data_IF_848120019971
#
_entry.id   IF_848120019971
#
_cell.length_a   1.000
_cell.length_b   1.000
_cell.length_c   1.000
_cell.angle_alpha   90.00
_cell.angle_beta   90.00
_cell.angle_gamma   90.00
#
_symmetry.space_group_name_H-M   'P 1'
#
loop_
_entity.id
_entity.type
_entity.pdbx_description
1 polymer ?
#
# COMPACT_ATOMS: atom_id res chain seq x y z
N UNK A 1 18.48 17.08 -11.21
CA UNK A 1 17.37 15.48 -11.49
C UNK A 1 15.81 16.11 -12.18
N UNK A 2 16.06 15.52 -13.43
CA UNK A 2 14.44 15.80 -14.09
C UNK A 2 13.60 15.49 -13.07
N UNK A 3 12.60 16.52 -12.75
CA UNK A 3 11.78 16.55 -11.71
C UNK A 3 10.84 15.06 -11.57
N UNK A 4 10.68 14.49 -13.25
CA UNK A 4 9.95 13.03 -13.89
C UNK A 4 10.83 11.68 -12.65
N UNK A 5 11.97 11.57 -12.63
CA UNK A 5 12.70 11.21 -12.08
C UNK A 5 11.85 10.88 -10.15
N UNK A 6 11.61 11.83 -9.86
CA UNK A 6 10.63 11.39 -8.57
C UNK A 6 9.35 10.64 -8.56
N UNK A 7 8.46 10.63 -9.36
CA UNK A 7 7.30 10.51 -9.81
C UNK A 7 7.97 8.46 -9.92
N UNK A 8 9.20 8.37 -10.62
CA UNK A 8 9.51 7.04 -10.99
C UNK A 8 9.55 5.94 -9.86
N UNK A 9 10.37 7.19 -9.07
CA UNK A 9 11.01 6.34 -7.71
C UNK A 9 9.96 5.67 -6.79
N UNK A 10 8.93 7.45 -6.74
CA UNK A 10 7.66 6.89 -5.93
C UNK A 10 6.73 5.53 -6.32
N UNK A 11 6.67 5.70 -7.96
CA UNK A 11 6.03 4.44 -8.63
C UNK A 11 6.93 2.88 -8.01
N UNK A 12 7.82 3.06 -8.37
CA UNK A 12 8.88 1.82 -7.81
C UNK A 12 8.77 1.10 -6.28
N UNK A 13 8.58 2.59 -5.61
CA UNK A 13 8.23 2.01 -3.86
C UNK A 13 6.63 1.38 -4.04
N UNK A 14 6.08 2.10 -4.64
CA UNK A 14 4.56 2.15 -4.28
C UNK A 14 4.33 0.50 -4.87
N UNK A 15 5.12 -0.16 -6.10
CA UNK A 15 5.15 -1.44 -6.17
C UNK A 15 5.82 -2.51 -5.33
N UNK A 16 6.58 -1.68 -5.08
CA UNK A 16 7.81 -2.65 -3.61
C UNK A 16 6.48 -3.11 -2.38
N UNK A 17 6.03 -2.08 -1.89
CA UNK A 17 4.71 -1.91 -0.83
C UNK A 17 3.81 -2.84 -1.37
N UNK A 18 3.55 -2.85 -2.04
CA UNK A 18 2.43 -3.60 -3.17
C UNK A 18 2.60 -4.65 -3.20
N UNK A 19 4.00 -5.64 -3.28
CA UNK A 19 4.44 -6.61 -3.63
C UNK A 19 4.12 -7.27 -2.10
N UNK A 20 4.62 -6.39 -0.97
CA UNK A 20 5.06 -6.96 0.61
C UNK A 20 3.31 -6.88 0.69
N UNK A 21 2.85 -6.48 0.58
CA UNK A 21 1.20 -6.75 0.66
C UNK A 21 0.77 -7.53 0.32
N UNK A 22 0.77 -8.21 -1.00
CA UNK A 22 0.32 -9.77 -1.97
C UNK A 22 1.33 -10.54 -1.11
N UNK A 23 2.48 -10.30 -0.36
CA UNK A 23 3.09 -11.73 -0.05
C UNK A 23 2.80 -12.55 1.67
N UNK A 24 2.09 -10.74 2.23
CA UNK A 24 1.25 -10.86 3.92
C UNK A 24 -0.01 -11.47 3.31
N UNK A 25 -0.85 -11.24 2.01
CA UNK A 25 -1.97 -11.52 1.90
C UNK A 25 -1.63 -13.36 1.56
N UNK A 26 -1.03 -13.34 0.58
CA UNK A 26 -1.06 -15.22 0.34
C UNK A 26 -0.52 -15.83 1.44
N UNK A 27 0.01 -15.47 2.53
CA UNK A 27 0.68 -16.16 3.76
C UNK A 27 -0.30 -16.16 4.94
N UNK A 28 -0.94 -15.14 5.06
CA UNK A 28 -2.19 -15.21 5.45
C UNK A 28 -3.12 -16.36 4.89
N UNK A 29 -3.62 -16.86 3.79
CA UNK A 29 -4.55 -17.52 3.33
C UNK A 29 -3.44 -18.96 3.48
N UNK A 30 -2.26 -19.49 3.49
CA UNK A 30 -1.94 -20.50 3.64
C UNK A 30 -1.70 -21.14 4.87
N UNK A 31 -1.16 -19.95 5.76
CA UNK A 31 -1.11 -20.07 7.46
C UNK A 31 -2.20 -19.65 8.27
N UNK A 32 -2.85 -18.89 7.84
CA UNK A 32 -3.93 -18.26 9.02
C UNK A 32 -4.00 -17.95 10.14
N UNK A 33 -4.13 -17.96 11.07
CA UNK A 33 -3.82 -18.05 12.66
C UNK A 33 -2.34 -18.48 13.15
N UNK A 34 -2.01 -19.25 12.18
CA UNK A 34 -0.67 -19.89 12.38
C UNK A 34 0.94 -19.37 11.78
N UNK A 35 0.41 -18.05 11.02
CA UNK A 35 1.20 -17.61 10.82
C UNK A 35 1.98 -16.62 11.97
N UNK A 36 3.68 -16.95 12.00
CA UNK A 36 4.42 -16.62 13.02
C UNK A 36 4.26 -14.88 12.87
N UNK A 37 3.95 -14.21 13.60
CA UNK A 37 4.13 -12.67 13.99
C UNK A 37 4.39 -12.18 15.38
N UNK A 38 4.74 -11.63 15.35
CA UNK A 38 5.48 -10.48 16.86
C UNK A 38 3.84 -11.20 18.02
N UNK A 39 3.16 -10.78 17.27
CA UNK A 39 1.68 -10.77 17.96
C UNK A 39 0.63 -11.55 17.41
N UNK A 40 0.31 -12.09 18.70
CA UNK A 40 -0.52 -13.65 17.98
C UNK A 40 -1.53 -13.15 17.23
N UNK A 41 -1.95 -13.43 16.15
CA UNK A 41 -3.27 -13.43 15.54
C UNK A 41 -4.26 -13.70 16.27
N UNK A 42 -5.62 -13.13 16.78
CA UNK A 42 -7.13 -13.10 17.54
C UNK A 42 -8.24 -13.78 16.83
N UNK A 43 -8.03 -13.29 15.47
CA UNK A 43 -8.94 -13.34 14.26
C UNK A 43 -9.20 -14.72 14.01
N UNK A 44 -10.98 -14.39 13.49
CA UNK A 44 -11.49 -15.60 13.42
C UNK A 44 -10.96 -16.22 11.42
N UNK A 45 -11.24 -17.56 10.98
CA UNK A 45 -10.54 -17.27 10.06
C UNK A 45 -11.88 -16.78 8.87
N UNK A 46 -12.98 -16.40 8.66
CA UNK A 46 -13.48 -15.91 7.92
C UNK A 46 -12.91 -14.40 8.25
N UNK A 47 -12.64 -13.44 8.95
CA UNK A 47 -11.79 -12.53 8.93
C UNK A 47 -10.42 -12.23 8.60
N UNK A 48 -10.12 -13.68 8.99
CA UNK A 48 -7.75 -13.95 7.87
C UNK A 48 -8.73 -13.69 6.70
N UNK A 49 -9.49 -14.75 6.05
CA UNK A 49 -9.68 -14.61 4.55
C UNK A 49 -10.55 -13.02 4.05
N UNK A 50 -11.29 -12.41 4.94
CA UNK A 50 -11.37 -11.44 4.39
C UNK A 50 -10.19 -10.43 4.28
N UNK A 51 -9.68 -10.17 5.15
CA UNK A 51 -7.62 -9.28 5.18
C UNK A 51 -6.73 -9.60 4.06
N UNK A 52 -6.83 -11.08 4.34
CA UNK A 52 -5.88 -11.70 3.13
C UNK A 52 -6.31 -11.34 1.38
N UNK A 53 -7.36 -11.56 1.22
CA UNK A 53 -7.97 -10.51 0.23
C UNK A 53 -8.26 -9.41 -0.28
N UNK A 54 -8.28 -8.39 1.29
CA UNK A 54 -8.35 -7.16 0.98
C UNK A 54 -6.22 -6.76 0.84
N UNK A 55 -5.40 -7.15 1.21
CA UNK A 55 -4.15 -7.39 0.97
C UNK A 55 -3.86 -7.45 -0.76
N UNK A 56 -4.21 -8.47 -0.65
CA UNK A 56 -3.91 -9.04 -2.27
C UNK A 56 -4.80 -7.88 -3.13
N UNK A 57 -5.69 -7.18 -2.86
CA UNK A 57 -6.69 -6.07 -3.71
C UNK A 57 -6.09 -4.74 -3.44
N UNK A 58 -5.23 -4.52 -2.52
CA UNK A 58 -4.04 -3.26 -2.18
C UNK A 58 -2.92 -3.31 -2.78
N UNK A 59 -2.42 -4.50 -3.10
CA UNK A 59 -1.57 -5.05 -4.19
C UNK A 59 -1.95 -4.66 -5.42
N UNK A 60 -2.59 -5.41 -6.16
CA UNK A 60 -3.46 -4.75 -7.10
C UNK A 60 -3.56 -3.54 -7.47
N UNK A 61 -4.13 -2.38 -6.44
CA UNK A 61 -3.87 -1.11 -6.97
C UNK A 61 -2.81 -0.55 -7.08
N UNK A 62 -2.02 -0.87 -6.03
CA UNK A 62 -0.56 -0.33 -5.76
C UNK A 62 0.35 -0.39 -6.95
N UNK A 63 0.23 -1.97 -7.78
CA UNK A 63 0.63 -2.25 -9.26
C UNK A 63 0.20 -0.93 -10.21
N UNK A 64 -1.11 -1.25 -10.11
CA UNK A 64 -1.92 -0.11 -11.22
C UNK A 64 -1.82 0.85 -11.17
N UNK A 65 -1.84 1.42 -9.94
CA UNK A 65 -1.46 2.80 -9.98
C UNK A 65 -0.21 3.85 -10.60
N UNK A 66 0.90 2.68 -9.90
CA UNK A 66 2.19 3.20 -9.97
C UNK A 66 2.46 2.91 -11.82
N UNK A 67 1.93 1.83 -12.62
CA UNK A 67 2.05 1.34 -13.97
C UNK A 67 1.36 2.69 -14.21
N UNK A 68 0.24 2.90 -14.16
CA UNK A 68 -0.70 3.98 -14.30
C UNK A 68 0.18 5.45 -14.10
N UNK A 69 0.89 5.58 -13.29
CA UNK A 69 1.56 7.04 -12.98
C UNK A 69 2.39 7.24 -14.15
N UNK A 70 3.54 5.83 -14.20
CA UNK A 70 4.72 5.86 -15.32
C UNK A 70 4.53 6.14 -16.74
N UNK A 71 2.76 5.41 -17.11
CA UNK A 71 2.46 5.79 -18.26
C UNK A 71 2.00 6.68 -19.06
N UNK A 72 1.07 7.20 -17.99
CA UNK A 72 -0.10 8.37 -18.33
C UNK A 72 0.87 9.91 -18.06
N UNK A 73 1.59 9.78 -16.99
CA UNK A 73 2.12 11.01 -15.88
C UNK A 73 0.90 12.26 -15.82
N UNK A 74 -0.10 11.71 -15.81
CA UNK A 74 -1.38 12.77 -15.55
C UNK A 74 -1.55 13.14 -14.27
N UNK A 75 -2.27 14.11 -14.00
CA UNK A 75 -2.98 14.79 -12.77
C UNK A 75 -3.91 13.56 -12.14
N UNK A 76 -4.34 13.04 -12.77
CA UNK A 76 -6.14 11.62 -12.46
C UNK A 76 -4.85 10.81 -12.16
N UNK A 77 -3.95 10.00 -13.23
CA UNK A 77 -2.99 8.94 -12.03
C UNK A 77 -2.66 9.65 -11.01
N UNK A 78 -2.09 11.06 -10.65
CA UNK A 78 -1.43 11.33 -9.16
C UNK A 78 -2.38 11.18 -8.41
N UNK A 79 -3.49 11.87 -8.26
CA UNK A 79 -4.37 11.52 -7.91
C UNK A 79 -4.91 10.35 -7.15
N UNK A 80 -5.17 9.30 -7.97
CA UNK A 80 -5.60 7.84 -7.69
C UNK A 80 -4.57 7.08 -6.77
N UNK A 81 -3.32 7.59 -7.06
CA UNK A 81 -1.97 6.96 -6.49
C UNK A 81 -2.19 7.63 -5.00
N UNK A 82 -2.14 8.91 -4.62
CA UNK A 82 -2.96 9.60 -3.20
C UNK A 82 -4.12 8.46 -2.93
N UNK A 83 -5.37 7.91 -3.71
CA UNK A 83 -6.49 7.38 -2.79
C UNK A 83 -5.68 6.20 -2.42
N UNK A 84 -4.68 5.05 -3.21
CA UNK A 84 -4.22 4.06 -2.83
C UNK A 84 -3.91 4.07 -1.78
N UNK A 85 -3.00 5.25 -1.42
CA UNK A 85 -2.03 5.68 -0.49
C UNK A 85 -2.80 5.24 0.89
N UNK A 86 -4.36 6.09 0.77
CA UNK A 86 -5.36 6.67 2.14
C UNK A 86 -5.93 5.02 2.20
N UNK A 87 -6.33 4.17 1.29
CA UNK A 87 -6.89 2.75 1.57
C UNK A 87 -5.90 2.34 2.17
N UNK A 88 -4.35 2.62 1.64
CA UNK A 88 -3.72 1.20 2.01
C UNK A 88 -2.96 1.46 3.59
N UNK A 89 -3.45 2.88 4.36
CA UNK A 89 -3.18 3.39 5.68
C UNK A 89 -4.32 2.51 6.25
N UNK A 90 -5.65 3.22 5.74
CA UNK A 90 -7.08 3.14 6.79
C UNK A 90 -7.28 1.39 6.83
N UNK A 91 -6.80 0.73 5.78
CA UNK A 91 -6.50 -0.79 5.61
C UNK A 91 -5.66 -1.41 6.75
N UNK A 92 -4.54 -0.73 6.72
CA UNK A 92 -3.76 -1.31 7.50
C UNK A 92 -4.00 -1.00 8.97
N UNK A 93 -4.66 0.03 9.43
CA UNK A 93 -5.01 0.19 10.97
C UNK A 93 -6.48 -0.59 11.20
N UNK A 94 -7.72 -0.80 10.13
CA UNK A 94 -8.52 -1.97 9.86
C UNK A 94 -8.02 -3.22 10.70
N UNK A 95 -7.22 -3.94 9.72
CA UNK A 95 -6.63 -4.90 9.98
C UNK A 95 -5.41 -5.31 10.67
N UNK A 96 -4.67 -3.98 11.24
CA UNK A 96 -4.51 -4.10 12.84
C UNK A 96 -5.06 -4.27 14.04
N UNK A 97 -6.43 -3.56 13.95
CA UNK A 97 -7.40 -2.94 15.22
C UNK A 97 -7.98 -5.25 14.79
N UNK A 98 -8.57 -6.03 13.52
CA UNK A 98 -9.33 -7.16 13.49
C UNK A 98 -8.47 -8.41 13.93
N UNK A 99 -6.71 -7.96 13.54
CA UNK A 99 -5.66 -9.23 13.65
C UNK A 99 -5.61 -9.31 14.64
N UNK A 100 -4.67 -7.86 15.92
CA UNK A 100 -4.84 -7.97 16.96
C UNK A 100 -5.14 -7.38 17.56
N UNK A 101 -6.43 -6.63 17.67
CA UNK A 101 -7.44 -6.01 18.54
C UNK A 101 -6.86 -4.85 19.12
N UNK A 102 -5.74 -4.52 18.31
CA UNK A 102 -5.14 -2.98 18.18
C UNK A 102 -4.72 -2.65 17.18
N UNK A 103 -5.23 -0.78 16.67
CA UNK A 103 -5.22 -0.75 15.20
C UNK A 103 -3.43 -0.31 14.88
N UNK A 104 -2.60 0.38 16.36
CA UNK A 104 -1.46 0.38 15.91
C UNK A 104 -0.25 -0.69 16.88
N UNK A 105 0.34 -1.16 15.47
CA UNK A 105 1.73 -2.00 16.08
C UNK A 105 2.80 -1.95 15.21
N UNK A 106 3.66 -2.51 15.33
CA UNK A 106 5.39 -2.35 14.29
C UNK A 106 5.09 -2.17 13.41
N UNK A 107 4.51 -3.03 12.38
CA UNK A 107 3.60 -2.98 11.00
C UNK A 107 3.15 -1.84 10.56
N UNK A 108 2.65 -1.46 11.24
CA UNK A 108 1.68 0.08 11.45
C UNK A 108 2.58 1.34 10.99
N UNK A 109 3.23 1.28 12.23
CA UNK A 109 4.51 2.35 11.97
C UNK A 109 5.35 1.91 10.54
N UNK A 110 5.48 0.96 10.37
CA UNK A 110 6.30 0.88 8.94
C UNK A 110 5.66 1.08 7.74
N UNK A 111 3.84 1.11 7.79
CA UNK A 111 3.22 1.75 6.99
C UNK A 111 3.24 3.01 6.79
N UNK A 112 3.38 3.71 7.89
CA UNK A 112 3.14 5.57 7.99
C UNK A 112 4.55 5.64 7.26
N UNK A 113 5.32 5.32 7.78
CA UNK A 113 6.69 5.59 7.46
C UNK A 113 6.97 5.21 5.77
N UNK A 114 7.11 4.56 5.54
CA UNK A 114 6.01 4.25 3.95
C UNK A 114 5.74 5.00 3.40
N UNK A 115 4.30 5.46 3.73
CA UNK A 115 3.72 6.28 2.89
C UNK A 115 4.03 8.23 2.93
N UNK A 116 4.42 8.28 4.28
CA UNK A 116 5.41 9.71 4.52
C UNK A 116 6.48 9.64 2.67
N UNK A 117 7.36 8.77 2.95
CA UNK A 117 8.51 9.02 2.14
C UNK A 117 7.91 8.54 0.53
N UNK A 118 6.89 7.77 0.03
CA UNK A 118 6.29 7.96 -1.23
C UNK A 118 5.36 9.17 -1.51
N UNK A 119 5.15 10.03 -0.47
CA UNK A 119 4.10 11.29 -0.29
C UNK A 119 5.39 12.31 -0.70
N UNK A 120 6.56 12.12 0.21
CA UNK A 120 6.96 13.13 -0.71
C UNK A 120 7.61 13.39 -1.53
N UNK A 121 8.10 11.86 -2.34
CA UNK A 121 8.65 11.95 -3.74
C UNK A 121 7.15 12.34 -4.59
N UNK A 122 5.95 11.84 -4.26
CA UNK A 122 4.80 12.31 -5.33
C UNK A 122 4.32 13.29 -5.13
N UNK A 123 4.55 14.17 -3.85
CA UNK A 123 4.40 15.82 -4.01
C UNK A 123 5.72 16.27 -4.96
N UNK A 124 6.91 16.07 -4.81
CA UNK A 124 8.05 16.71 -5.16
C UNK A 124 7.89 16.28 -6.47
N UNK A 125 7.48 15.37 -7.34
CA UNK A 125 7.54 15.51 -8.68
C UNK A 125 5.96 15.96 -9.32
N UNK A 126 5.40 16.02 -8.75
CA UNK A 126 4.12 16.86 -9.04
C UNK A 126 3.72 17.82 -10.66
N UNK A 127 5.09 18.37 -10.35
CA UNK A 127 5.39 19.22 -11.78
C UNK A 127 5.98 18.97 -12.80
N UNK A 128 6.24 17.46 -12.23
CA UNK A 128 6.63 16.87 -14.27
C UNK A 128 4.89 16.55 -14.63
N UNK A 129 4.30 16.50 -14.05
CA UNK A 129 2.65 15.64 -14.48
C UNK A 129 2.35 16.39 -16.01
N UNK A 130 1.94 15.91 -16.67
CA UNK A 130 1.20 16.12 -18.45
C UNK A 130 -0.17 17.40 -17.44
N UNK A 131 -0.20 18.15 -17.89
CA UNK A 131 -1.82 18.82 -17.85
C UNK A 131 -2.28 18.26 -18.66
N UNK A 132 -2.94 17.22 -18.61
CA UNK A 132 -4.19 17.16 -19.42
C UNK A 132 -5.17 18.28 -19.86
N UNK A 133 -5.19 18.41 -21.09
CA UNK A 133 -5.74 19.89 -21.62
C UNK A 133 -7.49 19.26 -21.97
#
# INVERSE_FOLDING_TARGET
MKRKYWLVIASVIMILIGVLRGIGGISLFQKGNQLITDIPIIATNPQISLIAFGLLLICALFIFAAINLIRKNSRRSWIFCWLVLLLFLLGGLLNGYILFGHPIDKGQMINFIAVFIVSIFLYTGKTALKDTK
#
